data_IF_857483687339
#
_entry.id   IF_857483687339
#
_cell.length_a   1.000
_cell.length_b   1.000
_cell.length_c   1.000
_cell.angle_alpha   90.00
_cell.angle_beta   90.00
_cell.angle_gamma   90.00
#
_symmetry.space_group_name_H-M   'P 1'
#
loop_
_entity.id
_entity.type
_entity.pdbx_description
1 polymer ?
#
# COMPACT_ATOMS: atom_id res chain seq x y z
N UNK A 1 48.93 0.33 -4.34
CA UNK A 1 47.56 0.50 -4.02
C UNK A 1 46.97 -0.15 -4.67
N UNK A 2 46.20 -1.24 -4.32
CA UNK A 2 45.01 -2.15 -4.29
C UNK A 2 44.20 -1.68 -3.48
N UNK A 3 43.25 -1.08 -4.11
CA UNK A 3 41.97 -1.07 -3.18
C UNK A 3 40.83 -2.72 -3.64
N UNK A 4 40.75 -2.81 -2.62
CA UNK A 4 39.85 -4.67 -2.89
C UNK A 4 38.52 -4.50 -3.63
N UNK A 5 38.92 -5.33 -4.61
CA UNK A 5 37.46 -5.46 -5.80
C UNK A 5 36.24 -5.31 -5.50
N UNK A 6 36.12 -5.98 -3.98
CA UNK A 6 34.85 -5.82 -3.46
C UNK A 6 34.37 -4.89 -3.09
N UNK A 7 35.14 -3.88 -2.56
CA UNK A 7 34.14 -2.65 -2.01
C UNK A 7 33.84 -1.99 -3.28
N UNK A 8 34.70 -1.91 -4.07
CA UNK A 8 34.40 -1.33 -5.19
C UNK A 8 33.14 -1.77 -5.92
N UNK A 9 32.78 -2.99 -5.70
CA UNK A 9 31.66 -3.17 -6.96
C UNK A 9 30.08 -2.99 -6.33
N UNK A 10 30.33 -2.88 -5.25
CA UNK A 10 28.80 -2.80 -4.33
C UNK A 10 28.86 -1.13 -4.32
N UNK A 11 29.99 -0.29 -3.87
CA UNK A 11 30.48 1.15 -4.02
C UNK A 11 29.71 1.36 -5.51
N UNK A 12 30.64 0.95 -6.31
CA UNK A 12 29.79 1.33 -8.15
C UNK A 12 28.23 1.18 -8.28
N UNK A 13 28.01 0.04 -7.40
CA UNK A 13 26.14 -0.12 -7.65
C UNK A 13 25.19 0.74 -6.52
N UNK A 14 26.09 1.08 -5.43
CA UNK A 14 25.55 1.82 -4.21
C UNK A 14 25.06 3.21 -5.07
N UNK A 15 26.48 3.84 -5.85
CA UNK A 15 26.31 5.29 -6.25
C UNK A 15 25.17 5.25 -7.60
N UNK A 16 25.38 4.08 -7.89
CA UNK A 16 24.93 4.61 -9.61
C UNK A 16 25.53 4.47 -10.69
N UNK A 17 26.94 3.96 -10.35
CA UNK A 17 28.51 4.42 -10.99
C UNK A 17 28.19 3.03 -12.06
N UNK A 18 26.65 2.97 -13.12
CA UNK A 18 26.73 2.01 -13.84
C UNK A 18 27.56 1.58 -14.86
N UNK A 19 28.59 2.51 -15.68
CA UNK A 19 29.61 2.05 -16.23
C UNK A 19 30.75 1.41 -15.70
N UNK A 20 31.20 1.61 -14.39
CA UNK A 20 32.25 1.35 -13.65
C UNK A 20 32.05 -0.12 -13.17
N UNK A 21 30.40 -0.22 -12.48
CA UNK A 21 30.19 -1.55 -12.10
C UNK A 21 29.68 -1.93 -12.80
N UNK A 22 29.57 -2.14 -14.93
CA UNK A 22 29.52 -2.79 -16.07
C UNK A 22 31.32 -3.63 -16.28
N UNK A 23 32.04 -2.15 -16.22
CA UNK A 23 33.77 -3.23 -16.64
C UNK A 23 34.19 -3.35 -15.10
N UNK A 24 33.52 -3.64 -13.89
CA UNK A 24 34.07 -4.59 -13.04
C UNK A 24 33.49 -6.13 -12.97
N UNK A 25 32.27 -6.09 -13.81
CA UNK A 25 31.89 -7.33 -13.72
C UNK A 25 32.32 -7.92 -15.25
N UNK A 26 32.89 -7.05 -15.92
CA UNK A 26 33.58 -7.81 -17.32
C UNK A 26 34.84 -8.06 -17.32
N UNK A 27 35.48 -7.69 -15.86
CA UNK A 27 36.99 -7.81 -15.33
C UNK A 27 36.74 -9.22 -14.70
N UNK A 28 35.51 -9.70 -14.47
CA UNK A 28 35.66 -10.47 -13.43
C UNK A 28 35.44 -10.21 -11.94
N UNK A 29 35.13 -9.35 -11.41
CA UNK A 29 34.81 -9.59 -10.24
C UNK A 29 33.68 -10.50 -9.42
N UNK A 30 33.49 -11.12 -8.35
CA UNK A 30 33.20 -11.54 -7.78
C UNK A 30 31.96 -11.15 -7.20
N UNK A 31 30.50 -11.34 -8.33
CA UNK A 31 29.69 -10.90 -7.94
C UNK A 31 28.16 -11.54 -6.94
N UNK A 32 28.79 -12.86 -6.36
CA UNK A 32 28.18 -13.05 -5.35
C UNK A 32 28.42 -12.75 -3.77
N UNK A 33 29.02 -11.76 -4.05
CA UNK A 33 29.51 -11.31 -2.47
C UNK A 33 28.71 -10.49 -2.28
N UNK A 34 28.69 -10.61 -0.54
CA UNK A 34 27.61 -9.38 0.02
C UNK A 34 28.10 -8.06 1.07
N UNK A 35 27.56 -7.57 0.67
CA UNK A 35 27.62 -5.78 1.43
C UNK A 35 27.69 -6.29 2.69
N UNK A 36 28.32 -5.41 3.95
CA UNK A 36 28.16 -5.41 5.08
C UNK A 36 27.34 -6.23 6.05
N UNK A 37 26.79 -5.54 7.09
CA UNK A 37 25.46 -6.28 7.77
C UNK A 37 24.25 -5.95 6.68
N UNK A 38 23.47 -6.70 6.57
CA UNK A 38 22.31 -7.00 5.56
C UNK A 38 22.69 -7.81 4.46
N UNK A 39 23.95 -8.56 4.37
CA UNK A 39 24.08 -9.17 3.37
C UNK A 39 23.27 -9.08 1.94
N UNK A 40 23.21 -8.01 1.57
CA UNK A 40 23.14 -7.25 0.29
C UNK A 40 23.98 -7.95 -1.13
N UNK A 41 23.93 -8.72 -2.17
CA UNK A 41 24.65 -9.02 -3.08
C UNK A 41 24.59 -7.91 -4.11
N UNK A 42 25.55 -7.54 -5.03
CA UNK A 42 25.11 -6.77 -5.74
C UNK A 42 24.12 -6.16 -6.77
N UNK A 43 23.88 -7.36 -6.97
CA UNK A 43 22.54 -7.43 -7.83
C UNK A 43 20.93 -6.81 -7.67
N UNK A 44 21.08 -6.23 -5.85
CA UNK A 44 20.17 -5.70 -5.56
C UNK A 44 19.81 -4.45 -5.82
N UNK A 45 21.17 -3.88 -6.02
CA UNK A 45 21.51 -2.88 -6.15
C UNK A 45 21.24 -2.50 -7.64
N UNK A 46 20.65 -3.06 -8.29
CA UNK A 46 19.98 -2.95 -9.69
C UNK A 46 19.01 -2.63 -10.13
N UNK A 47 17.95 -2.03 -9.31
CA UNK A 47 17.04 -1.82 -9.22
C UNK A 47 16.38 -0.80 -9.96
N UNK A 48 17.27 0.13 -9.84
CA UNK A 48 17.38 1.37 -10.14
C UNK A 48 16.58 1.35 -11.94
N UNK A 49 16.09 2.47 -12.84
CA UNK A 49 16.33 2.28 -14.00
C UNK A 49 17.25 2.51 -14.79
N UNK A 50 18.51 3.28 -14.62
CA UNK A 50 19.54 3.58 -15.21
C UNK A 50 21.05 2.07 -14.88
N UNK A 51 20.33 1.21 -14.12
CA UNK A 51 21.44 0.46 -13.79
C UNK A 51 20.67 -0.97 -14.75
N UNK A 52 20.32 -0.80 -15.99
CA UNK A 52 19.41 -1.99 -16.76
C UNK A 52 20.51 -2.42 -17.15
N UNK A 53 21.72 -1.54 -17.77
CA UNK A 53 23.32 -2.58 -18.77
C UNK A 53 23.54 -3.88 -17.28
N UNK A 54 23.70 -2.78 -16.49
CA UNK A 54 24.57 -3.60 -15.29
C UNK A 54 23.72 -5.04 -14.71
N UNK A 55 22.15 -4.93 -14.23
CA UNK A 55 21.81 -5.92 -14.37
C UNK A 55 21.41 -6.84 -15.18
N UNK A 56 21.68 -6.57 -16.86
CA UNK A 56 21.66 -7.32 -17.31
C UNK A 56 23.45 -7.93 -17.81
N UNK A 57 24.35 -7.28 -17.36
CA UNK A 57 25.95 -8.07 -17.16
C UNK A 57 25.75 -9.32 -16.43
N UNK A 58 25.13 -8.65 -15.00
CA UNK A 58 25.03 -9.92 -13.74
C UNK A 58 24.16 -10.95 -13.89
N UNK A 59 22.88 -10.65 -14.46
CA UNK A 59 22.21 -11.84 -14.86
C UNK A 59 22.71 -12.71 -16.04
N UNK A 60 23.43 -12.00 -17.10
CA UNK A 60 24.30 -13.05 -18.24
C UNK A 60 25.60 -13.49 -17.06
N UNK A 61 26.11 -12.87 -16.43
CA UNK A 61 27.18 -13.57 -15.56
C UNK A 61 26.67 -15.29 -14.38
N UNK A 62 25.44 -15.31 -14.68
CA UNK A 62 24.67 -16.09 -13.90
C UNK A 62 24.38 -15.88 -12.71
N UNK A 63 24.42 -14.07 -12.04
CA UNK A 63 23.99 -13.86 -10.91
C UNK A 63 22.64 -14.44 -10.12
N UNK A 64 22.38 -14.87 -9.32
CA UNK A 64 20.71 -14.88 -8.80
C UNK A 64 19.71 -13.95 -8.59
N UNK A 65 18.83 -14.21 -9.63
CA UNK A 65 17.69 -13.29 -9.13
C UNK A 65 16.51 -13.53 -8.06
N UNK A 66 16.83 -14.63 -7.11
CA UNK A 66 16.11 -14.54 -6.20
C UNK A 66 16.99 -14.62 -4.88
N UNK A 67 18.63 -14.29 -5.07
CA UNK A 67 18.91 -13.74 -4.00
C UNK A 67 18.21 -12.67 -2.85
N UNK A 68 18.64 -13.12 -2.08
CA UNK A 68 17.74 -12.37 -0.53
C UNK A 68 18.89 -12.16 0.43
N UNK A 69 18.77 -10.64 0.79
CA UNK A 69 19.37 -10.07 1.94
C UNK A 69 18.86 -10.87 3.23
N UNK A 70 19.57 -9.82 4.46
CA UNK A 70 19.12 -10.59 6.17
C UNK A 70 17.94 -9.97 6.24
N UNK A 71 16.83 -9.82 5.66
CA UNK A 71 15.51 -8.66 6.14
C UNK A 71 14.78 -9.52 5.25
N UNK A 72 15.24 -10.48 4.02
CA UNK A 72 14.57 -11.07 2.86
C UNK A 72 13.94 -10.43 1.90
N UNK A 73 14.74 -9.28 1.90
CA UNK A 73 14.21 -8.65 0.42
C UNK A 73 15.14 -8.71 -0.41
N UNK A 74 14.27 -9.06 -2.06
CA UNK A 74 15.31 -9.35 -3.04
C UNK A 74 14.95 -8.42 -3.86
N UNK A 75 16.28 -8.95 -5.18
CA UNK A 75 16.31 -7.88 -6.25
C UNK A 75 14.88 -6.75 -6.47
N UNK A 76 13.85 -8.07 -6.84
CA UNK A 76 12.75 -7.45 -6.98
C UNK A 76 11.77 -6.90 -6.33
N UNK A 77 11.63 -6.85 -5.16
CA UNK A 77 11.47 -5.87 -4.20
C UNK A 77 11.74 -4.54 -4.30
N UNK A 78 13.31 -4.57 -4.59
CA UNK A 78 13.86 -3.35 -4.40
C UNK A 78 13.77 -2.22 -6.36
N UNK A 79 13.52 -3.21 -7.38
CA UNK A 79 13.25 -3.01 -8.21
C UNK A 79 11.54 -2.40 -8.96
N UNK A 80 10.73 -3.22 -7.91
CA UNK A 80 9.98 -2.67 -7.85
C UNK A 80 9.46 -1.32 -6.82
N UNK A 81 10.32 -0.98 -5.77
CA UNK A 81 10.02 0.12 -4.93
C UNK A 81 11.03 1.68 -5.73
N UNK A 82 11.96 1.41 -6.99
CA UNK A 82 12.69 2.26 -7.36
C UNK A 82 12.08 2.49 -8.53
N UNK A 83 11.19 2.05 -8.95
CA UNK A 83 10.44 2.34 -10.53
C UNK A 83 11.16 1.78 -11.55
N UNK A 84 12.04 0.85 -11.16
CA UNK A 84 12.84 -0.16 -12.46
C UNK A 84 11.95 -0.86 -13.37
N UNK A 85 11.09 -0.01 -14.25
CA UNK A 85 10.09 -1.12 -14.89
C UNK A 85 10.76 -2.30 -15.94
N UNK A 86 11.58 -1.75 -16.49
CA UNK A 86 12.78 -2.99 -17.76
C UNK A 86 13.37 -3.62 -16.32
N UNK A 87 13.87 -3.39 -15.37
CA UNK A 87 14.54 -4.24 -14.38
C UNK A 87 13.20 -5.05 -13.73
N UNK A 88 12.53 -5.08 -13.19
CA UNK A 88 11.27 -5.82 -12.73
C UNK A 88 10.98 -7.04 -14.23
N UNK A 89 11.09 -6.63 -15.43
CA UNK A 89 10.97 -7.38 -16.11
C UNK A 89 11.96 -8.66 -16.47
N UNK A 90 13.35 -7.63 -16.41
CA UNK A 90 13.80 -8.54 -16.47
C UNK A 90 14.51 -9.85 -15.37
N UNK A 91 14.09 -9.32 -14.11
CA UNK A 91 14.29 -10.10 -13.16
C UNK A 91 13.27 -11.27 -13.10
N UNK A 92 11.81 -11.09 -13.75
CA UNK A 92 10.88 -11.97 -13.47
C UNK A 92 11.52 -13.02 -14.70
N UNK A 93 11.74 -12.54 -15.80
CA UNK A 93 12.14 -13.69 -17.02
C UNK A 93 13.14 -14.39 -16.47
N UNK A 94 14.13 -13.82 -15.76
CA UNK A 94 15.10 -14.99 -15.32
C UNK A 94 15.20 -15.48 -14.45
N UNK A 95 13.55 -15.41 -13.53
CA UNK A 95 12.65 -16.81 -12.68
C UNK A 95 12.51 -16.25 -11.12
N UNK A 96 12.57 -14.68 -10.98
CA UNK A 96 12.65 -14.37 -9.59
C UNK A 96 11.50 -14.78 -9.21
N UNK A 97 10.88 -14.86 -8.16
CA UNK A 97 9.76 -15.20 -7.36
C UNK A 97 9.13 -14.09 -7.26
N UNK A 98 8.02 -14.10 -7.33
CA UNK A 98 7.26 -12.26 -7.75
C UNK A 98 6.20 -12.35 -6.18
N UNK A 99 6.39 -13.73 -5.28
CA UNK A 99 5.71 -13.60 -3.99
C UNK A 99 6.79 -13.95 -3.38
N UNK A 100 7.55 -13.72 -3.16
CA UNK A 100 8.93 -13.63 -2.31
C UNK A 100 8.41 -12.57 -1.18
N UNK A 101 8.97 -12.94 0.28
CA UNK A 101 8.65 -12.22 1.05
C UNK A 101 9.32 -11.80 1.48
N UNK A 102 9.73 -10.74 2.25
CA UNK A 102 10.64 -9.60 3.24
C UNK A 102 10.07 -10.23 4.55
N UNK A 103 11.17 -10.19 5.41
CA UNK A 103 10.63 -10.40 6.72
C UNK A 103 9.59 -9.29 7.26
N UNK A 104 9.36 -8.55 6.95
CA UNK A 104 7.71 -8.00 6.74
C UNK A 104 6.63 -8.64 6.39
N UNK A 105 6.68 -9.45 5.50
CA UNK A 105 5.93 -10.74 4.80
C UNK A 105 5.05 -9.50 3.85
N UNK A 106 6.05 -8.18 2.99
CA UNK A 106 5.85 -7.72 2.17
C UNK A 106 6.12 -8.37 0.75
N UNK A 107 5.41 -8.79 -0.35
CA UNK A 107 5.62 -8.93 -2.16
C UNK A 107 6.37 -8.04 -2.13
N UNK A 108 6.83 -8.08 -3.54
CA UNK A 108 7.01 -6.45 -4.36
C UNK A 108 5.98 -6.34 -4.73
N UNK A 109 4.70 -6.47 -5.22
CA UNK A 109 3.39 -5.91 -5.26
C UNK A 109 3.09 -4.80 -3.99
N UNK A 110 3.64 -5.38 -2.65
CA UNK A 110 3.29 -3.70 -1.86
C UNK A 110 4.48 -2.86 -1.94
N UNK A 111 5.82 -2.92 -2.50
CA UNK A 111 6.52 -1.69 -3.36
C UNK A 111 5.90 -0.88 -3.92
N UNK A 112 5.87 -1.60 -5.05
CA UNK A 112 4.85 -0.70 -6.31
C UNK A 112 3.53 -0.42 -6.21
N UNK A 113 3.00 -0.81 -4.92
CA UNK A 113 1.85 -0.27 -4.47
C UNK A 113 1.78 1.18 -3.54
N UNK A 114 3.00 0.81 -2.70
CA UNK A 114 3.68 2.05 -1.70
C UNK A 114 4.56 3.29 -2.72
N UNK A 115 5.11 2.76 -4.05
CA UNK A 115 5.72 3.60 -4.58
C UNK A 115 5.02 4.16 -5.77
N UNK A 116 3.92 4.08 -6.21
CA UNK A 116 2.66 4.30 -6.84
C UNK A 116 3.31 4.05 -8.70
N UNK A 117 3.63 3.13 -8.76
CA UNK A 117 4.12 2.73 -10.16
C UNK A 117 3.00 1.71 -11.01
N UNK A 118 1.83 2.82 -11.38
CA UNK A 118 1.08 1.85 -12.10
C UNK A 118 1.37 0.38 -12.80
N UNK A 119 2.40 0.84 -14.02
CA UNK A 119 3.24 0.02 -14.62
C UNK A 119 4.09 -1.44 -14.18
N UNK A 120 4.47 -1.09 -13.54
CA UNK A 120 5.25 -2.19 -11.94
C UNK A 120 4.07 -2.97 -11.66
N UNK A 121 3.35 -2.59 -10.80
CA UNK A 121 2.27 -3.21 -10.67
C UNK A 121 1.15 -4.16 -11.67
N UNK A 122 0.78 -3.63 -12.64
CA UNK A 122 0.32 -4.29 -13.85
C UNK A 122 1.38 -5.26 -14.37
N UNK A 123 2.31 -5.12 -14.10
CA UNK A 123 3.73 -6.27 -14.32
C UNK A 123 3.40 -7.34 -13.95
N UNK A 124 4.10 -6.92 -12.14
CA UNK A 124 3.79 -8.11 -11.58
C UNK A 124 2.53 -8.65 -11.15
N UNK A 125 0.97 -8.19 -11.25
CA UNK A 125 -0.09 -8.96 -11.21
C UNK A 125 -0.37 -9.81 -12.47
N UNK A 126 0.62 -9.73 -13.80
CA UNK A 126 0.58 -10.37 -14.89
C UNK A 126 1.19 -11.32 -15.13
N UNK A 127 2.78 -11.39 -14.04
CA UNK A 127 3.45 -12.38 -13.42
C UNK A 127 2.47 -13.36 -12.76
N UNK A 128 1.49 -12.98 -11.57
CA UNK A 128 0.92 -14.03 -10.61
C UNK A 128 1.14 -13.32 -9.55
N UNK A 129 1.18 -12.11 -9.42
CA UNK A 129 1.95 -11.24 -8.05
C UNK A 129 -0.04 -11.70 -7.01
N UNK A 130 0.45 -12.41 -5.77
CA UNK A 130 -0.61 -12.92 -5.09
C UNK A 130 -1.54 -10.90 -4.60
N UNK A 131 -2.41 -10.54 -5.14
CA UNK A 131 -3.17 -9.20 -5.10
C UNK A 131 -3.66 -9.40 -3.56
N UNK A 132 -4.22 -10.47 -2.90
CA UNK A 132 -4.39 -10.46 -1.56
C UNK A 132 -3.28 -10.85 -0.34
N UNK A 133 -1.74 -10.74 -0.69
CA UNK A 133 -0.95 -11.22 -0.17
C UNK A 133 -1.42 -9.72 1.20
N UNK A 134 -0.53 -10.21 2.03
CA UNK A 134 -0.70 -9.38 3.93
C UNK A 134 0.77 -8.93 4.20
N UNK A 135 1.09 -8.43 4.45
CA UNK A 135 2.04 -7.94 5.24
C UNK A 135 1.88 -8.01 7.08
N UNK A 136 2.95 -7.93 7.86
CA UNK A 136 2.61 -7.94 9.50
C UNK A 136 1.91 -7.24 9.87
N UNK A 137 0.94 -6.12 9.39
CA UNK A 137 0.07 -5.21 9.79
C UNK A 137 -1.14 -5.62 9.05
N UNK A 138 -0.97 -6.60 8.62
CA UNK A 138 -2.51 -7.30 8.02
C UNK A 138 -2.87 -6.60 6.38
N UNK A 139 -1.92 -5.66 6.05
CA UNK A 139 -2.17 -4.52 5.54
C UNK A 139 -1.89 -5.36 3.75
N UNK A 140 -2.77 -5.61 2.84
CA UNK A 140 -3.12 -5.94 1.45
C UNK A 140 -2.32 -4.45 0.22
N UNK A 141 -1.28 -4.82 -0.89
CA UNK A 141 -0.76 -3.78 -1.81
C UNK A 141 -2.27 -2.64 -1.92
N UNK A 142 -3.37 -3.00 -1.69
CA UNK A 142 -4.59 -2.01 -1.73
C UNK A 142 -4.31 -0.92 -0.79
N UNK A 143 -3.72 -1.28 0.48
CA UNK A 143 -3.70 -0.61 1.70
C UNK A 143 -2.89 0.30 1.93
N UNK A 144 -1.81 -0.39 1.31
CA UNK A 144 -0.82 0.46 0.74
C UNK A 144 -0.56 1.67 -0.35
N UNK A 145 -0.74 1.29 -1.12
CA UNK A 145 -1.84 2.28 -2.55
C UNK A 145 -2.50 3.35 -1.60
N UNK A 146 -3.70 3.12 -1.31
CA UNK A 146 -4.40 4.33 -0.60
C UNK A 146 -3.94 5.09 0.52
N UNK A 147 -3.17 4.21 1.11
CA UNK A 147 -2.01 5.41 2.19
C UNK A 147 -1.12 6.60 1.89
N UNK A 148 -1.27 6.13 0.57
CA UNK A 148 -0.30 6.97 0.12
C UNK A 148 -0.42 7.84 -1.39
N UNK A 149 -2.24 7.69 -1.62
CA UNK A 149 -3.04 8.51 -2.27
C UNK A 149 -2.91 8.05 -4.00
N UNK A 150 -2.02 7.06 -4.15
CA UNK A 150 -1.66 6.30 -5.71
C UNK A 150 -2.78 6.04 -6.36
N UNK A 151 -4.13 7.22 -6.71
CA UNK A 151 -5.49 6.41 -7.18
C UNK A 151 -4.79 5.58 -8.48
N UNK A 152 -3.77 5.69 -9.22
CA UNK A 152 -3.38 4.40 -10.90
C UNK A 152 -3.55 3.28 -9.84
N UNK A 153 -2.38 3.38 -9.00
CA UNK A 153 -2.26 1.73 -8.83
C UNK A 153 -3.86 1.43 -7.56
N UNK A 154 -4.74 1.73 -7.17
CA UNK A 154 -5.56 1.91 -6.76
C UNK A 154 -6.58 1.45 -7.69
N UNK A 155 -6.60 1.73 -8.91
CA UNK A 155 -7.58 1.37 -10.08
C UNK A 155 -7.11 0.04 -10.60
N UNK A 156 -5.67 0.29 -10.56
CA UNK A 156 -5.04 -1.17 -11.10
C UNK A 156 -5.49 -2.55 -10.42
N UNK A 157 -5.38 -2.24 -8.98
CA UNK A 157 -5.14 -3.32 -8.33
C UNK A 157 -7.05 -3.41 -8.08
N UNK A 158 -8.33 -2.22 -8.10
CA UNK A 158 -9.45 -3.02 -8.11
C UNK A 158 -10.38 -3.50 -9.09
N UNK A 159 -9.68 -3.12 -10.50
CA UNK A 159 -9.38 -4.25 -11.30
C UNK A 159 -9.33 -5.13 -11.64
N UNK A 160 -7.98 -5.27 -11.43
CA UNK A 160 -7.87 -6.98 -10.88
C UNK A 160 -8.12 -8.36 -9.84
N UNK A 161 -9.22 -7.00 -9.13
CA UNK A 161 -9.99 -8.07 -8.60
C UNK A 161 -9.62 -8.33 -6.85
N UNK A 162 -8.71 -7.12 -6.47
CA UNK A 162 -8.70 -6.95 -5.03
C UNK A 162 -9.86 -6.51 -4.00
N UNK A 163 -9.50 -7.27 -2.78
CA UNK A 163 -10.61 -7.66 -1.69
C UNK A 163 -10.53 -6.39 -1.08
N UNK A 164 -12.12 -5.60 -1.32
CA UNK A 164 -12.27 -4.50 -0.92
C UNK A 164 -12.76 -4.17 0.81
N UNK A 165 -13.16 -5.67 0.91
CA UNK A 165 -13.71 -5.99 2.06
C UNK A 165 -12.80 -6.31 3.38
N UNK A 166 -11.12 -6.83 2.87
CA UNK A 166 -10.24 -7.36 3.39
C UNK A 166 -9.68 -6.06 4.59
N UNK A 167 -9.83 -6.25 5.70
CA UNK A 167 -9.29 -5.37 6.87
C UNK A 167 -7.35 -5.72 7.30
N UNK A 168 -7.06 -4.91 7.45
CA UNK A 168 -5.63 -4.53 8.04
C UNK A 168 -5.96 -4.61 9.94
N UNK A 169 -4.55 -4.81 10.56
CA UNK A 169 -4.50 -4.78 11.93
C UNK A 169 -4.98 -4.00 12.90
N UNK A 170 -5.69 -2.74 12.44
CA UNK A 170 -6.36 -2.17 13.16
C UNK A 170 -7.55 -1.99 12.48
N UNK A 171 -8.44 -2.70 12.02
CA UNK A 171 -9.78 -3.31 11.83
C UNK A 171 -10.03 -2.42 10.71
N UNK A 172 -9.22 -1.86 10.00
CA UNK A 172 -9.78 -1.16 8.82
C UNK A 172 -9.63 -1.77 7.65
N UNK A 173 -10.67 -1.56 6.68
CA UNK A 173 -10.82 -1.65 5.27
C UNK A 173 -10.06 -0.33 4.61
N UNK A 174 -8.97 -1.00 3.60
CA UNK A 174 -8.15 0.31 2.60
C UNK A 174 -9.21 1.45 2.18
N UNK A 175 -10.92 1.35 1.95
CA UNK A 175 -11.70 2.01 1.93
C UNK A 175 -11.57 2.72 2.96
N UNK A 176 -11.71 2.72 4.36
CA UNK A 176 -11.98 2.98 5.60
C UNK A 176 -10.37 3.80 5.78
N UNK A 177 -9.41 3.05 5.45
CA UNK A 177 -8.20 3.78 5.72
C UNK A 177 -8.39 5.28 4.67
N UNK A 178 -8.90 5.44 3.66
CA UNK A 178 -8.72 6.13 2.42
C UNK A 178 -8.82 7.97 3.35
N UNK A 179 -9.44 7.93 4.43
CA UNK A 179 -10.77 9.32 4.40
C UNK A 179 -9.33 9.69 5.09
N UNK A 180 -8.13 9.25 6.00
CA UNK A 180 -7.36 10.21 6.98
C UNK A 180 -6.26 10.34 5.77
N UNK A 181 -5.77 9.52 4.53
CA UNK A 181 -4.49 9.68 3.89
C UNK A 181 -4.99 10.22 2.34
N UNK A 182 -6.28 9.68 1.77
CA UNK A 182 -6.49 10.28 0.33
C UNK A 182 -8.02 9.56 0.16
N UNK A 183 -8.88 11.09 0.31
CA UNK A 183 -10.01 10.76 0.41
C UNK A 183 -10.77 10.42 -0.63
N UNK A 184 -10.01 11.57 -2.49
CA UNK A 184 -10.29 11.44 -3.52
C UNK A 184 -10.43 9.41 -4.01
N UNK A 185 -9.76 8.78 -3.20
CA UNK A 185 -10.18 7.25 -3.93
C UNK A 185 -11.38 6.81 -3.17
N UNK A 186 -12.20 7.38 -2.09
CA UNK A 186 -13.72 6.99 -1.78
C UNK A 186 -14.61 6.91 -2.92
N UNK A 187 -14.51 8.16 -3.83
CA UNK A 187 -15.57 8.09 -5.07
C UNK A 187 -14.82 6.67 -5.97
N UNK A 188 -13.61 6.21 -6.07
CA UNK A 188 -13.35 5.24 -6.93
C UNK A 188 -13.58 3.68 -6.59
N UNK A 189 -13.70 3.97 -4.88
CA UNK A 189 -14.31 2.41 -3.98
C UNK A 189 -15.89 2.87 -4.34
N UNK A 190 -16.48 3.70 -3.92
CA UNK A 190 -17.90 3.53 -4.74
C UNK A 190 -18.19 3.40 -6.08
N UNK A 191 -17.48 3.80 -7.19
CA UNK A 191 -17.88 3.44 -8.42
C UNK A 191 -17.50 2.05 -8.64
N UNK A 192 -16.55 1.37 -8.04
CA UNK A 192 -15.94 -0.37 -7.82
C UNK A 192 -16.96 -0.91 -7.24
N UNK A 193 -18.33 -0.03 -5.94
CA UNK A 193 -19.22 -1.09 -5.62
C UNK A 193 -18.95 -1.20 -4.58
N UNK A 194 -17.99 -0.82 -3.56
CA UNK A 194 -17.37 -0.70 -2.41
C UNK A 194 -18.70 -0.48 -1.30
N UNK A 195 -19.21 -1.74 -0.35
CA UNK A 195 -20.11 -1.93 0.69
C UNK A 195 -19.83 -0.76 1.65
N UNK A 196 -20.25 0.32 1.59
CA UNK A 196 -20.35 1.55 2.26
C UNK A 196 -20.93 1.25 3.76
N UNK A 197 -21.29 -0.03 4.24
CA UNK A 197 -21.91 -0.10 5.12
C UNK A 197 -20.52 -0.76 6.20
N UNK A 198 -19.80 -1.04 5.37
CA UNK A 198 -18.53 -1.64 6.53
C UNK A 198 -18.30 -1.10 7.33
N UNK A 199 -17.73 -1.83 9.05
CA UNK A 199 -17.50 -1.39 9.71
C UNK A 199 -16.21 -1.42 10.14
N UNK A 200 -15.44 -0.35 10.59
CA UNK A 200 -14.09 -0.81 10.92
C UNK A 200 -14.03 -1.08 12.70
N UNK A 201 -12.71 -0.73 12.99
CA UNK A 201 -12.51 -1.45 14.79
C UNK A 201 -13.49 -1.19 15.69
N UNK A 202 -13.82 0.50 15.31
CA UNK A 202 -14.71 0.93 16.47
C UNK A 202 -16.05 0.75 16.03
N UNK A 203 -16.47 -0.34 15.14
CA UNK A 203 -18.13 0.26 14.71
C UNK A 203 -18.13 0.89 13.42
N UNK A 204 -17.43 1.93 13.30
CA UNK A 204 -17.92 3.22 12.60
C UNK A 204 -17.67 3.17 10.94
N UNK A 205 -18.28 3.65 10.56
CA UNK A 205 -18.74 3.21 8.96
C UNK A 205 -18.15 4.86 8.03
N UNK A 206 -17.87 4.29 6.81
CA UNK A 206 -16.99 5.59 5.91
C UNK A 206 -17.66 6.61 6.26
N UNK A 207 -19.24 7.21 6.64
CA UNK A 207 -20.16 7.99 6.83
C UNK A 207 -19.99 8.75 8.54
N UNK A 208 -19.53 7.94 8.98
CA UNK A 208 -18.70 8.29 10.49
C UNK A 208 -17.62 9.10 10.47
N UNK A 209 -16.69 8.94 9.57
CA UNK A 209 -15.48 9.19 9.38
C UNK A 209 -15.85 10.38 8.25
N UNK A 210 -16.53 10.24 7.10
CA UNK A 210 -16.85 11.45 6.15
C UNK A 210 -17.47 13.13 7.33
N UNK A 211 -18.13 12.23 7.98
CA UNK A 211 -19.38 13.36 8.82
C UNK A 211 -17.95 14.49 9.89
N UNK A 212 -16.56 13.86 10.12
CA UNK A 212 -15.75 14.62 10.55
C UNK A 212 -14.52 15.01 9.64
N UNK A 213 -14.86 15.10 8.33
CA UNK A 213 -13.54 15.91 7.86
C UNK A 213 -14.36 16.27 5.95
N UNK A 214 -15.11 15.90 5.51
CA UNK A 214 -15.94 16.68 4.00
C UNK A 214 -17.16 16.56 3.76
N UNK A 215 -17.66 17.82 3.39
CA UNK A 215 -18.72 17.65 3.10
C UNK A 215 -19.31 16.64 2.13
N UNK A 216 -18.20 16.94 0.88
CA UNK A 216 -18.18 16.26 -0.74
C UNK A 216 -18.32 15.04 -0.30
N UNK A 217 -17.87 14.15 0.70
CA UNK A 217 -17.70 12.99 0.68
C UNK A 217 -19.21 12.55 1.89
N UNK A 218 -19.76 13.19 2.35
CA UNK A 218 -21.18 12.75 2.68
C UNK A 218 -21.97 13.20 1.53
N UNK A 219 -22.15 13.92 1.71
CA UNK A 219 -22.80 14.02 0.01
C UNK A 219 -22.93 12.73 -0.95
N UNK A 220 -21.54 12.13 -1.28
CA UNK A 220 -21.44 11.05 -2.02
C UNK A 220 -21.64 9.56 -1.56
N UNK A 221 -21.39 9.15 -0.50
CA UNK A 221 -22.10 8.34 0.61
C UNK A 221 -22.79 8.09 0.63
N UNK A 222 -23.65 9.05 0.97
CA UNK A 222 -25.39 9.13 1.28
C UNK A 222 -26.31 8.57 -0.07
N UNK A 223 -25.41 9.26 -1.24
CA UNK A 223 -25.87 8.94 -2.94
C UNK A 223 -25.96 7.49 -3.18
N UNK A 224 -24.60 7.23 -2.45
CA UNK A 224 -24.63 5.81 -2.42
C UNK A 224 -24.89 4.44 -1.55
N UNK A 225 -26.36 5.42 -1.01
CA UNK A 225 -27.10 4.49 0.09
C UNK A 225 -26.02 4.30 1.55
N UNK A 226 -25.40 5.01 2.23
CA UNK A 226 -24.86 5.16 3.45
C UNK A 226 -25.83 5.34 4.14
N UNK A 227 -26.14 4.38 5.54
CA UNK A 227 -26.90 4.45 6.44
C UNK A 227 -26.70 5.34 6.96
N UNK A 228 -27.52 6.63 6.71
CA UNK A 228 -27.22 8.17 7.72
C UNK A 228 -27.44 7.70 9.74
N UNK A 229 -28.05 6.60 9.93
CA UNK A 229 -28.35 6.05 11.34
C UNK A 229 -27.46 5.33 11.85
N UNK A 230 -26.41 4.87 11.17
CA UNK A 230 -25.32 3.72 11.42
C UNK A 230 -24.62 3.87 13.15
N UNK A 231 -24.84 2.88 13.61
CA UNK A 231 -24.16 3.50 14.92
C UNK A 231 -22.76 2.78 15.41
N UNK A 232 -21.63 3.33 16.02
CA UNK A 232 -20.37 2.67 16.12
C UNK A 232 -20.90 2.01 17.73
N UNK A 233 -19.46 1.49 18.02
CA UNK A 233 -19.58 0.85 19.13
C UNK A 233 -20.15 1.85 20.63
N UNK A 234 -20.06 2.75 20.33
CA UNK A 234 -20.23 3.52 21.48
C UNK A 234 -21.79 4.02 21.06
N UNK A 235 -22.14 3.89 20.21
CA UNK A 235 -23.69 3.98 19.55
C UNK A 235 -23.52 5.32 19.38
N UNK A 236 -22.32 6.10 19.31
CA UNK A 236 -22.63 7.15 17.95
C UNK A 236 -23.24 6.87 16.31
N UNK A 237 -23.93 7.87 16.37
CA UNK A 237 -24.26 8.18 14.81
C UNK A 237 -23.17 9.42 14.07
N UNK A 238 -23.34 9.32 12.52
CA UNK A 238 -22.52 9.97 12.02
C UNK A 238 -22.84 11.48 12.80
N UNK A 239 -24.16 12.02 12.66
CA UNK A 239 -24.67 13.20 13.43
C UNK A 239 -23.42 13.57 14.11
N UNK A 240 -23.27 12.35 15.56
CA UNK A 240 -22.57 12.68 16.82
C UNK A 240 -21.09 12.94 16.09
N UNK A 241 -20.60 12.03 15.43
CA UNK A 241 -19.48 12.28 14.67
C UNK A 241 -19.40 14.14 14.64
N UNK A 242 -19.92 14.49 13.34
CA UNK A 242 -20.21 15.84 13.08
C UNK A 242 -20.49 17.29 13.99
N UNK A 243 -21.13 16.66 15.00
CA UNK A 243 -21.06 17.43 16.42
C UNK A 243 -20.15 17.95 17.20
N UNK A 244 -19.53 16.54 17.17
CA UNK A 244 -17.88 16.22 18.11
C UNK A 244 -16.71 17.34 17.92
N UNK A 245 -16.65 17.32 16.68
CA UNK A 245 -16.03 17.82 16.10
C UNK A 245 -15.98 19.61 15.34
N UNK A 246 -17.36 19.66 16.06
CA UNK A 246 -18.29 20.93 15.80
C UNK A 246 -17.81 21.59 14.46
N UNK A 247 -18.80 20.72 13.83
CA UNK A 247 -18.60 21.46 12.02
C UNK A 247 -20.03 21.72 11.84
N UNK A 248 -20.68 23.05 11.50
CA UNK A 248 -21.68 23.34 11.28
C UNK A 248 -22.17 23.26 10.13
N UNK A 249 -21.32 22.78 9.38
CA UNK A 249 -21.48 22.59 7.84
C UNK A 249 -22.14 21.15 7.97
N UNK A 250 -21.14 20.10 8.30
CA UNK A 250 -21.57 19.05 8.30
C UNK A 250 -22.73 18.46 9.34
N UNK A 251 -22.82 18.99 10.34
CA UNK A 251 -24.31 18.40 10.49
C UNK A 251 -25.40 19.40 10.73
N UNK A 252 -25.36 20.30 9.25
CA UNK A 252 -26.50 21.04 8.75
C UNK A 252 -27.12 20.38 7.12
N UNK A 253 -25.55 19.46 6.77
CA UNK A 253 -25.71 18.22 6.00
C UNK A 253 -26.68 17.06 5.79
N UNK A 254 -26.28 16.56 7.39
CA UNK A 254 -26.88 15.50 7.98
C UNK A 254 -28.35 15.30 8.45
N UNK A 255 -28.54 17.15 9.01
CA UNK A 255 -29.95 17.44 9.52
C UNK A 255 -30.69 17.46 8.22
N UNK A 256 -29.96 18.17 7.25
CA UNK A 256 -31.16 17.97 6.04
C UNK A 256 -31.14 16.77 5.03
N UNK A 257 -30.48 15.97 5.43
CA UNK A 257 -30.52 14.83 4.42
C UNK A 257 -31.48 13.69 5.47
N UNK A 258 -32.36 14.33 6.69
CA UNK A 258 -33.08 13.54 7.64
C UNK A 258 -32.49 12.84 8.90
N UNK A 259 -31.33 13.28 9.27
CA UNK A 259 -30.71 12.71 10.42
C UNK A 259 -31.19 12.93 11.69
N UNK A 260 -31.36 11.98 12.50
CA UNK A 260 -32.15 11.94 13.41
C UNK A 260 -31.48 12.80 14.95
N UNK A 261 -32.12 14.03 15.00
CA UNK A 261 -31.12 14.71 16.41
C UNK A 261 -31.56 14.23 17.44
N UNK A 262 -32.54 13.45 17.74
CA UNK A 262 -32.78 12.83 18.94
C UNK A 262 -32.02 11.68 19.08
N UNK A 263 -31.39 10.72 18.45
CA UNK A 263 -30.10 10.09 18.44
C UNK A 263 -29.60 10.01 19.81
N UNK A 264 -29.41 9.05 20.94
CA UNK A 264 -28.44 8.73 21.85
C UNK A 264 -28.06 8.15 22.25
N UNK A 265 -26.41 8.06 22.76
CA UNK A 265 -25.44 7.41 22.46
C UNK A 265 -25.76 6.38 23.33
N UNK A 266 -24.66 5.21 24.02
CA UNK A 266 -24.79 4.51 25.03
C UNK A 266 -24.75 4.99 26.19
N UNK A 267 -23.60 5.51 26.48
CA UNK A 267 -24.04 6.22 27.92
C UNK A 267 -24.94 6.91 28.14
N UNK A 268 -25.58 7.49 27.37
CA UNK A 268 -27.18 8.30 27.76
C UNK A 268 -28.14 7.68 28.04
N UNK A 269 -28.70 6.52 27.41
CA UNK A 269 -29.40 5.54 27.83
C UNK A 269 -29.33 4.43 28.78
N UNK A 270 -28.10 4.36 29.36
CA UNK A 270 -27.25 3.78 30.49
C UNK A 270 -27.39 4.95 31.48
N UNK A 271 -27.85 6.05 31.59
CA UNK A 271 -28.01 6.86 32.32
C UNK A 271 -29.62 6.74 32.94
N UNK A 272 -30.64 6.93 32.05
CA UNK A 272 -31.98 7.03 31.72
C UNK A 272 -32.69 5.42 32.52
N UNK A 273 -31.88 4.75 32.37
CA UNK A 273 -32.16 3.28 32.92
C UNK A 273 -32.10 3.04 34.26
N UNK A 274 -30.55 4.16 35.08
CA UNK A 274 -30.62 4.04 36.02
C UNK A 274 -31.63 4.73 36.94
N UNK A 275 -32.93 5.58 36.71
CA UNK A 275 -33.68 6.16 37.17
C UNK A 275 -35.11 5.33 37.18
N UNK A 276 -35.71 4.39 37.00
CA UNK A 276 -36.81 3.50 36.97
C UNK A 276 -36.77 2.56 38.05
#
# INVERSE_FOLDING_TARGET
>A
MHSCPHACLHEAALYGNTQRLTELILDGADISQTSGPGQFQVIHFTGRPESEAALKALLDAGADASASSYDETTPLHLAAAEGGVEQVRMLIEAGANVNARTYDAEIPLHNAARAGDEEIAKLLIAAGADIAARDCYGQSPLHHSVSRGHLGVVQVLLDAGADMSALNNNGDTAALQSLSGAPASVKLFIEKGVDVSTKGQSGDTLLHRAAASSAELIGLLLEAGADLEATDDEGKTPLHAAAAWGDAEFVRILLAAGADLSATTNDERRRDLRCI
#
